data_IF_185293956503
#
_entry.id   IF_185293956503
#
_cell.length_a   1.000
_cell.length_b   1.000
_cell.length_c   1.000
_cell.angle_alpha   90.00
_cell.angle_beta   90.00
_cell.angle_gamma   90.00
#
_symmetry.space_group_name_H-M   'P 1'
#
loop_
_entity.id
_entity.type
_entity.pdbx_description
1 polymer ?
#
# COMPACT_ATOMS: atom_id res chain seq x y z
N UNK A 1 7.75 18.05 -20.80
CA UNK A 1 7.54 19.19 -20.47
C UNK A 1 6.75 18.85 -19.30
N UNK A 2 6.22 17.59 -19.29
CA UNK A 2 5.37 17.16 -17.67
C UNK A 2 6.16 16.37 -16.83
N UNK A 3 7.32 16.77 -16.42
CA UNK A 3 8.18 16.10 -15.50
C UNK A 3 8.31 17.60 -14.46
N UNK A 4 8.79 18.73 -14.76
CA UNK A 4 8.53 19.99 -13.89
C UNK A 4 7.51 20.14 -13.10
N UNK A 5 6.09 20.11 -13.83
CA UNK A 5 4.75 20.49 -14.00
C UNK A 5 4.47 19.43 -12.75
N UNK A 6 4.69 17.76 -12.94
CA UNK A 6 4.03 17.16 -11.96
C UNK A 6 5.47 17.26 -10.72
N UNK A 7 6.34 17.84 -10.66
CA UNK A 7 6.85 18.13 -9.65
C UNK A 7 6.72 19.07 -8.47
N UNK A 8 6.44 20.03 -9.05
CA UNK A 8 5.62 21.58 -8.78
C UNK A 8 4.65 21.50 -7.95
N UNK A 9 3.43 20.11 -8.51
CA UNK A 9 2.73 19.86 -7.94
C UNK A 9 2.69 18.93 -6.48
N UNK A 10 3.83 18.12 -6.71
CA UNK A 10 4.27 17.67 -5.28
C UNK A 10 5.07 18.49 -3.89
N UNK A 11 5.63 19.29 -4.69
CA UNK A 11 6.20 20.18 -3.79
C UNK A 11 5.22 20.82 -2.85
N UNK A 12 4.05 21.24 -3.46
CA UNK A 12 2.58 21.81 -2.88
C UNK A 12 1.71 21.05 -2.12
N UNK A 13 1.74 19.72 -2.57
CA UNK A 13 1.30 18.30 -1.44
C UNK A 13 2.21 18.22 -0.27
N UNK A 14 3.54 18.10 -0.58
CA UNK A 14 4.42 17.65 0.37
C UNK A 14 3.78 18.84 1.66
N UNK A 15 4.11 20.14 1.14
CA UNK A 15 4.15 21.21 2.49
C UNK A 15 2.70 21.12 2.80
N UNK A 16 1.69 20.68 1.95
CA UNK A 16 0.22 20.33 2.79
C UNK A 16 -0.17 19.36 3.72
N UNK A 17 0.72 18.45 3.47
CA UNK A 17 0.88 17.02 3.82
C UNK A 17 1.60 17.29 5.67
N UNK A 18 3.05 17.98 5.50
CA UNK A 18 3.87 18.55 6.29
C UNK A 18 2.92 19.39 7.36
N UNK A 19 2.22 19.89 6.29
CA UNK A 19 1.16 21.25 7.90
C UNK A 19 0.41 20.61 8.77
N UNK A 20 -0.35 19.56 7.62
CA UNK A 20 -1.57 18.55 8.18
C UNK A 20 -0.50 17.70 9.08
N UNK A 21 0.40 17.00 9.46
CA UNK A 21 0.89 16.39 10.32
C UNK A 21 1.56 17.00 11.31
N UNK A 22 1.14 18.39 11.51
CA UNK A 22 2.07 18.88 12.33
C UNK A 22 0.55 19.66 13.07
N UNK A 23 -0.47 19.71 12.64
CA UNK A 23 -1.57 20.16 13.32
C UNK A 23 -2.69 19.43 14.56
N UNK A 24 -2.20 17.98 13.94
CA UNK A 24 -3.13 17.09 15.02
C UNK A 24 -2.36 16.71 16.04
N UNK A 25 -1.02 17.34 16.62
CA UNK A 25 -0.82 17.59 18.37
C UNK A 25 -0.91 18.76 18.63
N UNK A 26 -2.35 19.00 18.92
CA UNK A 26 -2.88 20.43 20.08
C UNK A 26 -3.16 19.62 21.24
N UNK A 27 -2.71 18.69 22.12
CA UNK A 27 -2.67 18.47 23.06
C UNK A 27 -1.16 18.43 24.20
N UNK A 28 -0.49 18.93 24.77
CA UNK A 28 -0.08 18.69 26.34
C UNK A 28 1.61 18.38 26.10
N UNK A 29 2.49 18.86 27.21
CA UNK A 29 3.04 19.71 27.74
C UNK A 29 4.29 18.39 27.36
N UNK A 30 5.09 18.93 27.81
CA UNK A 30 6.55 18.67 27.88
C UNK A 30 7.46 18.37 29.07
N UNK A 31 8.13 17.43 29.10
CA UNK A 31 9.38 17.36 30.46
C UNK A 31 10.11 16.77 30.04
N UNK A 32 11.68 17.08 29.96
CA UNK A 32 12.69 16.30 29.58
C UNK A 32 12.83 15.63 31.29
N UNK A 33 12.90 14.07 31.28
CA UNK A 33 13.59 13.32 31.92
C UNK A 33 14.79 12.40 31.89
N UNK A 34 15.60 12.40 32.32
CA UNK A 34 16.91 11.36 31.67
C UNK A 34 16.78 10.36 32.63
N UNK A 35 15.97 9.06 32.73
CA UNK A 35 16.44 8.13 33.59
C UNK A 35 16.96 6.49 32.87
N UNK A 36 17.89 5.97 32.59
CA UNK A 36 18.37 4.96 31.82
C UNK A 36 18.12 4.01 33.63
N UNK A 37 17.28 2.72 33.34
CA UNK A 37 16.47 1.79 34.10
C UNK A 37 16.47 0.32 32.93
N UNK A 38 17.54 -0.32 33.13
CA UNK A 38 17.60 -1.77 32.66
C UNK A 38 16.83 -2.72 33.33
N UNK A 39 16.04 -2.82 33.20
CA UNK A 39 15.13 -4.32 33.31
C UNK A 39 14.78 -5.42 32.24
N UNK A 40 15.15 -6.37 32.41
CA UNK A 40 15.17 -7.90 31.22
C UNK A 40 13.68 -7.88 31.61
N UNK A 41 12.81 -8.60 30.91
CA UNK A 41 12.29 -9.90 30.49
C UNK A 41 10.62 -9.16 30.38
N UNK A 42 10.12 -9.02 28.80
CA UNK A 42 9.02 -9.88 28.31
C UNK A 42 9.12 -9.36 26.74
N UNK A 43 10.15 -9.96 25.79
CA UNK A 43 9.66 -9.53 24.37
C UNK A 43 8.48 -9.77 23.55
N UNK A 44 7.60 -8.77 23.91
CA UNK A 44 6.45 -8.97 22.93
C UNK A 44 7.05 -8.16 21.94
N UNK A 45 7.39 -8.36 21.25
CA UNK A 45 8.10 -7.99 20.11
C UNK A 45 7.25 -7.02 19.13
N UNK A 46 6.86 -5.93 19.76
CA UNK A 46 6.25 -4.27 19.50
C UNK A 46 8.02 -3.97 18.64
N UNK A 47 8.28 -4.48 17.48
CA UNK A 47 8.74 -3.42 16.62
C UNK A 47 8.49 -2.37 15.64
N UNK A 48 8.99 -1.24 16.69
CA UNK A 48 8.83 0.26 16.06
C UNK A 48 9.28 0.74 14.69
N UNK A 49 9.06 1.79 14.27
CA UNK A 49 9.71 2.14 13.37
C UNK A 49 10.57 2.89 13.52
N UNK A 50 11.48 3.13 12.38
CA UNK A 50 13.09 3.52 12.42
C UNK A 50 13.06 5.03 11.97
N UNK A 51 12.27 5.55 11.87
CA UNK A 51 12.14 7.50 11.76
C UNK A 51 11.36 7.69 12.63
N UNK A 52 9.92 7.47 13.24
CA UNK A 52 8.62 8.10 14.37
C UNK A 52 8.85 7.48 15.66
N UNK A 53 9.69 6.36 15.30
CA UNK A 53 9.85 5.27 16.95
C UNK A 53 8.59 4.77 17.53
N UNK A 54 7.66 5.03 16.55
CA UNK A 54 5.97 4.97 16.99
C UNK A 54 5.90 2.88 16.45
N UNK A 55 4.99 2.51 17.09
CA UNK A 55 4.86 0.90 16.64
C UNK A 55 4.30 0.57 15.00
N UNK A 56 5.24 -0.58 14.67
CA UNK A 56 5.06 -1.05 12.94
C UNK A 56 3.74 -1.06 12.62
N UNK A 57 2.79 -0.11 11.65
CA UNK A 57 1.43 -1.03 10.82
C UNK A 57 1.09 -2.20 10.21
N UNK A 58 0.31 -2.39 9.89
CA UNK A 58 0.40 -3.48 9.02
C UNK A 58 0.83 -3.80 7.34
N UNK A 59 0.30 -2.03 7.41
CA UNK A 59 1.63 -1.90 5.94
C UNK A 59 2.99 -1.38 5.94
N UNK A 60 3.90 -2.19 7.16
CA UNK A 60 5.01 -1.25 7.30
C UNK A 60 5.95 -1.75 5.96
N UNK A 61 7.09 -0.97 5.65
CA UNK A 61 7.83 -1.78 4.31
C UNK A 61 8.94 -1.93 5.09
N UNK A 62 9.80 -3.10 4.80
CA UNK A 62 10.96 -3.54 4.43
C UNK A 62 11.91 -3.20 3.67
N UNK A 63 13.06 -2.72 3.69
CA UNK A 63 13.93 -2.24 2.47
C UNK A 63 15.15 -3.64 2.60
N UNK A 64 15.55 -3.46 1.46
CA UNK A 64 16.89 -4.51 1.33
C UNK A 64 17.73 -4.50 1.96
N UNK A 65 17.91 -3.33 2.65
CA UNK A 65 18.50 -3.42 3.69
C UNK A 65 18.67 -4.00 5.15
N UNK A 66 17.02 -4.63 5.32
CA UNK A 66 16.47 -4.91 6.19
C UNK A 66 15.78 -4.13 7.36
N UNK A 67 15.83 -2.55 7.49
CA UNK A 67 15.27 -2.03 8.19
C UNK A 67 13.72 -2.35 7.81
N UNK A 68 13.12 -1.40 8.74
CA UNK A 68 11.49 -1.21 8.55
C UNK A 68 10.99 -0.57 9.34
N UNK A 69 10.19 0.23 8.31
CA UNK A 69 9.45 1.70 8.38
C UNK A 69 8.22 1.87 8.04
N UNK A 70 7.28 2.64 9.13
CA UNK A 70 5.78 2.81 8.77
C UNK A 70 5.98 3.26 7.00
N UNK A 71 4.87 3.22 6.88
CA UNK A 71 4.95 3.71 4.64
C UNK A 71 4.56 5.21 4.86
N UNK A 72 4.10 5.82 5.28
CA UNK A 72 4.39 7.32 5.31
C UNK A 72 5.41 8.22 5.39
N UNK A 73 6.10 7.39 6.84
CA UNK A 73 7.40 8.31 7.00
C UNK A 73 8.18 8.21 6.34
N UNK A 74 8.38 6.60 5.56
CA UNK A 74 9.57 6.41 4.62
C UNK A 74 9.32 7.34 3.05
N UNK A 75 8.15 7.00 3.24
CA UNK A 75 7.67 7.75 1.68
C UNK A 75 8.13 9.37 1.88
N UNK A 76 7.54 10.07 2.46
CA UNK A 76 8.17 11.67 2.48
C UNK A 76 9.56 11.60 2.74
N UNK A 77 10.26 10.93 3.57
CA UNK A 77 12.02 10.97 3.75
C UNK A 77 12.76 10.41 2.40
N UNK A 78 12.35 9.41 1.22
CA UNK A 78 12.68 9.56 -0.13
C UNK A 78 12.40 10.13 -0.59
N UNK A 79 11.39 11.06 -0.57
CA UNK A 79 10.53 12.31 -1.68
C UNK A 79 11.93 13.28 -1.28
N UNK A 80 11.99 13.60 0.14
CA UNK A 80 13.10 14.95 0.65
C UNK A 80 14.26 14.35 -0.34
N UNK A 81 14.96 13.37 -0.09
CA UNK A 81 16.39 12.84 -1.05
C UNK A 81 16.34 12.93 -2.14
N UNK A 82 15.48 13.06 -2.77
CA UNK A 82 15.23 13.18 -4.55
C UNK A 82 14.98 14.74 -4.49
N UNK A 83 14.11 15.34 -4.04
CA UNK A 83 13.45 16.89 -4.21
C UNK A 83 14.38 17.72 -3.65
N UNK A 84 14.82 17.74 -3.00
CA UNK A 84 16.04 18.31 -2.56
C UNK A 84 18.06 18.29 -2.52
N UNK A 85 18.17 18.69 -3.35
CA UNK A 85 19.58 18.73 -3.06
C UNK A 85 20.71 19.79 -1.92
N UNK A 86 20.84 18.77 -1.13
CA UNK A 86 21.35 19.51 0.04
C UNK A 86 22.91 19.67 -0.27
N UNK A 87 23.18 21.01 -0.04
CA UNK A 87 24.57 21.07 0.00
C UNK A 87 25.81 20.36 0.61
N UNK A 88 25.38 20.14 1.75
CA UNK A 88 25.85 18.93 2.50
C UNK A 88 26.00 17.65 1.57
N UNK A 89 25.09 16.53 0.57
CA UNK A 89 25.14 15.81 -0.03
C UNK A 89 25.25 16.15 -1.50
N UNK A 90 26.23 15.89 -1.80
CA UNK A 90 26.60 15.37 -3.46
C UNK A 90 25.76 13.89 -4.22
N UNK A 91 25.24 13.59 -3.42
CA UNK A 91 24.80 12.03 -3.63
C UNK A 91 23.66 11.91 -4.69
N UNK A 92 23.36 12.02 -5.80
CA UNK A 92 22.38 12.25 -6.89
C UNK A 92 21.90 10.70 -6.84
N UNK A 93 20.80 10.87 -6.31
CA UNK A 93 19.86 9.12 -6.66
C UNK A 93 19.62 9.00 -8.12
N UNK A 94 19.54 8.58 -8.89
CA UNK A 94 18.19 8.02 -10.20
C UNK A 94 17.35 7.83 -9.76
N UNK A 95 16.21 8.53 -10.50
CA UNK A 95 14.60 7.82 -10.07
C UNK A 95 14.51 6.22 -10.04
N UNK A 96 15.64 5.50 -10.28
CA UNK A 96 15.05 4.22 -9.65
C UNK A 96 15.92 3.71 -8.14
N UNK A 97 16.68 4.56 -8.18
CA UNK A 97 17.61 4.22 -6.74
C UNK A 97 16.64 4.94 -5.71
N UNK A 98 17.02 4.63 -4.07
CA UNK A 98 16.34 5.28 -2.89
C UNK A 98 17.53 5.01 -1.42
N UNK A 99 17.71 5.74 -0.70
CA UNK A 99 18.71 5.55 0.24
C UNK A 99 17.70 5.33 1.46
N UNK A 100 17.99 4.30 2.22
CA UNK A 100 17.60 3.66 3.50
C UNK A 100 17.98 5.45 4.71
N UNK A 101 16.95 5.83 5.10
CA UNK A 101 17.22 6.70 6.16
C UNK A 101 18.07 6.53 7.20
N UNK A 102 18.24 4.98 7.60
CA UNK A 102 18.46 5.21 8.66
C UNK A 102 20.09 4.48 8.44
N UNK A 103 20.56 3.11 7.64
CA UNK A 103 21.97 2.95 7.20
C UNK A 103 22.64 3.66 5.72
N UNK A 104 21.67 4.40 5.53
CA UNK A 104 22.23 4.91 4.15
C UNK A 104 22.53 4.53 3.13
N UNK A 105 22.36 3.11 3.09
CA UNK A 105 22.81 2.25 2.36
C UNK A 105 21.90 2.39 0.61
N UNK A 106 22.41 2.64 -0.60
CA UNK A 106 21.66 2.81 -1.73
C UNK A 106 21.34 1.37 -2.32
N UNK A 107 19.67 1.45 -2.74
CA UNK A 107 19.53 0.50 -3.14
C UNK A 107 18.44 0.37 -4.63
N UNK A 108 18.71 -0.12 -5.77
CA UNK A 108 18.12 0.20 -6.73
C UNK A 108 17.01 -0.23 -7.54
N UNK A 109 15.75 -0.26 -6.17
CA UNK A 109 14.38 -0.56 -6.25
C UNK A 109 13.71 0.58 -5.47
N UNK A 110 12.53 1.27 -5.52
CA UNK A 110 12.15 2.25 -5.26
C UNK A 110 10.57 2.16 -4.46
N UNK A 111 9.91 2.64 -3.57
CA UNK A 111 8.50 2.05 -3.19
C UNK A 111 7.21 1.40 -4.05
N UNK A 112 6.27 0.59 -3.15
CA UNK A 112 5.30 0.14 -3.76
C UNK A 112 4.47 1.42 -3.75
N UNK A 113 3.37 1.44 -4.44
CA UNK A 113 2.90 2.42 -4.63
C UNK A 113 1.38 1.35 -3.61
N UNK A 114 1.05 2.26 -2.49
CA UNK A 114 -0.44 1.78 -2.06
C UNK A 114 -1.41 2.14 -2.46
N UNK A 115 -2.65 1.75 -1.89
CA UNK A 115 -3.89 2.28 -2.27
C UNK A 115 -3.94 3.55 -1.20
N UNK A 116 -4.57 4.40 -2.02
CA UNK A 116 -5.10 6.13 -1.14
C UNK A 116 -3.92 6.80 -1.18
N UNK A 117 -2.51 6.17 -2.25
CA UNK A 117 -0.96 7.40 -2.03
C UNK A 117 -1.28 7.78 -2.91
N UNK A 118 -0.74 9.39 -3.49
CA UNK A 118 -1.01 9.77 -4.76
C UNK A 118 0.91 9.30 -4.95
N UNK A 119 0.79 9.01 -6.29
CA UNK A 119 1.89 8.62 -7.43
C UNK A 119 3.11 9.56 -7.59
N UNK A 120 4.35 9.66 -6.85
CA UNK A 120 5.46 10.31 -6.86
C UNK A 120 6.62 9.68 -7.91
N UNK A 121 6.46 10.19 -9.00
CA UNK A 121 7.82 9.41 -9.80
C UNK A 121 8.91 9.44 -9.57
N UNK A 122 9.79 8.32 -9.45
CA UNK A 122 11.34 7.99 -8.87
C UNK A 122 11.01 7.85 -7.33
N UNK A 123 9.56 7.69 -6.68
CA UNK A 123 9.76 7.80 -4.95
C UNK A 123 8.53 6.27 -5.11
N UNK A 124 7.69 6.26 -5.30
CA UNK A 124 6.66 5.05 -5.09
C UNK A 124 5.94 4.90 -6.69
N UNK A 125 6.40 5.54 -7.98
CA UNK A 125 6.10 4.77 -9.26
C UNK A 125 7.38 5.50 -9.78
N UNK A 126 7.40 4.26 -11.59
CA UNK A 126 6.70 3.45 -11.60
C UNK A 126 6.94 2.31 -11.29
N UNK A 127 6.33 1.13 -11.27
CA UNK A 127 6.28 -0.27 -11.18
C UNK A 127 7.12 -1.28 -11.45
N UNK A 128 7.84 -0.52 -12.28
CA UNK A 128 9.04 -1.24 -13.05
C UNK A 128 10.75 -1.11 -11.61
N UNK A 129 10.29 0.05 -11.33
CA UNK A 129 11.43 0.22 -10.14
C UNK A 129 11.07 -0.47 -8.79
N UNK A 130 9.57 -0.69 -8.68
CA UNK A 130 8.99 -1.18 -7.11
C UNK A 130 9.99 -2.14 -6.72
N UNK A 131 10.37 -1.74 -5.57
CA UNK A 131 10.66 -3.01 -4.36
C UNK A 131 9.44 -4.09 -4.40
N UNK A 132 9.86 -5.88 -4.73
CA UNK A 132 9.04 -6.86 -5.06
C UNK A 132 9.75 -7.68 -3.88
N UNK A 133 9.66 -7.55 -2.91
CA UNK A 133 10.51 -8.46 -1.64
C UNK A 133 10.04 -10.11 -1.80
N UNK A 134 8.88 -9.97 -1.94
CA UNK A 134 7.95 -11.34 -2.35
C UNK A 134 7.84 -12.29 -3.22
N UNK A 135 7.37 -13.70 -3.19
CA UNK A 135 7.03 -14.40 -4.40
C UNK A 135 5.52 -14.39 -4.22
N UNK A 136 4.78 -13.94 -5.05
CA UNK A 136 3.22 -14.21 -5.51
C UNK A 136 2.83 -15.81 -4.65
N UNK A 137 2.14 -15.88 -3.84
CA UNK A 137 2.13 -17.46 -3.22
C UNK A 137 0.19 -17.93 -3.38
N UNK A 138 0.07 -17.14 -4.49
CA UNK A 138 -1.30 -17.67 -5.10
C UNK A 138 -1.11 -19.30 -6.04
N UNK A 139 -1.85 -20.34 -5.34
CA UNK A 139 -1.88 -21.52 -5.90
C UNK A 139 -3.06 -21.40 -7.16
N UNK A 140 -2.51 -21.86 -8.12
CA UNK A 140 -4.09 -22.15 -9.23
C UNK A 140 -4.65 -23.37 -8.96
N UNK A 141 -6.37 -23.34 -9.26
CA UNK A 141 -7.07 -23.83 -8.68
C UNK A 141 -7.44 -25.03 -9.74
N UNK A 142 -7.40 -24.30 -11.23
CA UNK A 142 -7.42 -25.05 -12.39
C UNK A 142 -6.17 -24.74 -13.32
N UNK A 143 -6.48 -25.75 -14.79
CA UNK A 143 -6.15 -25.30 -15.86
C UNK A 143 -4.78 -26.58 -15.25
N UNK A 144 -3.78 -26.32 -16.83
CA UNK A 144 -2.54 -27.08 -16.63
C UNK A 144 -1.29 -26.98 -15.61
N UNK A 145 -1.29 -25.88 -14.69
CA UNK A 145 -0.75 -25.66 -13.63
C UNK A 145 -1.27 -26.13 -12.85
N UNK A 146 -2.60 -26.29 -12.26
CA UNK A 146 -2.93 -26.52 -10.54
C UNK A 146 -2.70 -27.42 -10.00
N UNK A 147 -2.60 -26.65 -8.71
CA UNK A 147 -1.88 -27.02 -8.01
C UNK A 147 -0.04 -26.14 -7.91
N UNK A 148 0.12 -25.84 -8.57
CA UNK A 148 1.79 -25.28 -8.93
C UNK A 148 1.05 -23.49 -8.51
N UNK A 149 2.46 -22.63 -7.59
CA UNK A 149 2.19 -21.71 -7.27
C UNK A 149 2.50 -21.02 -8.24
N UNK A 150 2.39 -19.58 -8.31
CA UNK A 150 3.11 -18.13 -8.99
C UNK A 150 3.86 -17.81 -8.65
N UNK A 151 5.07 -17.64 -9.87
CA UNK A 151 6.85 -17.54 -10.11
C UNK A 151 6.69 -15.83 -9.98
N UNK A 152 5.56 -15.25 -9.55
CA UNK A 152 5.86 -13.58 -10.02
C UNK A 152 5.93 -13.02 -8.69
N UNK A 153 7.31 -11.94 -8.80
CA UNK A 153 7.58 -11.14 -7.68
C UNK A 153 6.68 -9.93 -7.61
N UNK A 154 6.50 -9.77 -6.36
CA UNK A 154 5.25 -9.04 -5.53
C UNK A 154 5.49 -8.18 -4.32
N UNK A 155 5.24 -7.21 -4.36
CA UNK A 155 5.28 -6.39 -2.84
C UNK A 155 4.22 -7.18 -1.51
N UNK A 156 2.88 -7.63 -2.03
CA UNK A 156 2.24 -8.34 -0.74
C UNK A 156 2.49 -9.59 -0.70
N UNK A 157 1.27 -10.55 -0.46
CA UNK A 157 1.22 -11.84 -0.58
C UNK A 157 0.84 -12.35 -1.91
N UNK A 158 0.30 -11.63 -2.98
CA UNK A 158 -0.27 -11.66 -4.24
C UNK A 158 0.25 -10.44 -5.09
N UNK A 159 0.49 -11.00 -6.81
CA UNK A 159 0.74 -10.33 -7.59
C UNK A 159 -0.40 -9.25 -7.84
N UNK A 160 -0.24 -8.19 -8.22
CA UNK A 160 -1.45 -7.40 -8.70
C UNK A 160 -2.90 -8.26 -9.37
N UNK A 161 -2.20 -8.85 -10.71
CA UNK A 161 -3.11 -10.00 -11.48
C UNK A 161 -4.25 -10.61 -10.51
N UNK A 162 -3.36 -11.88 -9.41
CA UNK A 162 -4.10 -12.26 -8.54
C UNK A 162 -4.60 -11.67 -7.43
N UNK A 163 -4.30 -10.45 -6.80
CA UNK A 163 -4.54 -9.88 -5.29
C UNK A 163 -6.45 -9.52 -6.41
N UNK A 164 -6.44 -8.56 -7.03
CA UNK A 164 -7.33 -8.23 -8.21
C UNK A 164 -8.73 -9.71 -7.87
N UNK A 165 -8.01 -10.94 -7.81
CA UNK A 165 -9.10 -11.81 -7.65
C UNK A 165 -9.55 -12.81 -6.32
N UNK A 166 -8.89 -12.08 -5.50
CA UNK A 166 -9.06 -12.35 -3.99
C UNK A 166 -9.39 -11.28 -3.29
N UNK A 167 -9.16 -10.11 -3.56
CA UNK A 167 -9.72 -8.79 -3.00
C UNK A 167 -11.35 -8.50 -3.59
N UNK A 168 -11.49 -8.97 -4.40
CA UNK A 168 -13.38 -8.83 -5.42
C UNK A 168 -13.53 -10.18 -4.71
N UNK A 169 -14.52 -9.22 -3.15
CA UNK A 169 -15.57 -10.14 -2.74
C UNK A 169 -16.67 -10.13 -4.26
N UNK A 170 -16.85 -11.21 -4.73
CA UNK A 170 -18.18 -11.66 -5.88
C UNK A 170 -19.20 -10.74 -5.06
N UNK A 171 -19.64 -9.59 -5.57
CA UNK A 171 -21.16 -9.02 -5.18
C UNK A 171 -21.99 -9.78 -5.52
N UNK A 172 -22.30 -10.75 -4.79
CA UNK A 172 -23.17 -11.46 -5.24
C UNK A 172 -24.92 -10.70 -4.92
N UNK A 173 -25.48 -10.10 -6.12
CA UNK A 173 -26.82 -9.00 -5.71
C UNK A 173 -27.90 -10.67 -6.49
N UNK A 174 -28.80 -10.45 -5.82
CA UNK A 174 -29.88 -11.61 -5.44
C UNK A 174 -31.15 -11.24 -6.11
N UNK A 175 -31.61 -11.41 -7.11
CA UNK A 175 -32.92 -11.18 -7.52
C UNK A 175 -34.07 -10.78 -6.99
N UNK A 176 -34.39 -10.04 -6.83
CA UNK A 176 -35.68 -9.49 -5.68
C UNK A 176 -37.02 -9.82 -6.79
N UNK A 177 -37.01 -9.86 -7.55
CA UNK A 177 -38.54 -10.11 -8.31
C UNK A 177 -39.09 -11.10 -8.25
N UNK A 178 -40.32 -11.34 -7.56
CA UNK A 178 -41.66 -12.19 -7.62
C UNK A 178 -41.84 -13.15 -8.97
N UNK A 179 -41.98 -14.29 -8.96
CA UNK A 179 -41.97 -15.09 -10.56
C UNK A 179 -43.81 -14.78 -10.29
N UNK A 180 -44.01 -15.14 -11.64
CA UNK A 180 -45.72 -14.36 -12.00
C UNK A 180 -46.36 -15.51 -12.45
N UNK A 181 -45.50 -16.86 -12.57
CA UNK A 181 -46.35 -18.10 -13.41
C UNK A 181 -45.39 -19.34 -13.04
N UNK A 182 -45.88 -20.61 -13.02
CA UNK A 182 -45.69 -21.71 -13.12
C UNK A 182 -45.36 -22.01 -11.57
N UNK A 183 -44.80 -23.58 -11.14
CA UNK A 183 -45.23 -24.23 -10.04
C UNK A 183 -44.76 -23.59 -8.85
N UNK A 184 -43.94 -22.35 -9.08
CA UNK A 184 -43.24 -21.34 -7.95
C UNK A 184 -43.42 -20.04 -7.77
N UNK A 185 -44.78 -19.40 -8.53
CA UNK A 185 -45.59 -18.44 -8.57
C UNK A 185 -45.65 -17.94 -7.41
N UNK A 186 -45.49 -16.74 -6.83
CA UNK A 186 -45.28 -16.02 -5.87
C UNK A 186 -44.21 -16.00 -4.97
N UNK A 187 -43.12 -17.00 -5.62
CA UNK A 187 -42.04 -17.24 -4.70
C UNK A 187 -41.66 -15.80 -5.24
N UNK A 188 -39.90 -15.32 -4.59
CA UNK A 188 -38.75 -14.30 -4.89
C UNK A 188 -37.57 -15.32 -5.77
N UNK A 189 -37.48 -15.02 -6.99
CA UNK A 189 -36.55 -15.33 -7.77
C UNK A 189 -35.10 -15.83 -6.96
N UNK A 190 -34.52 -15.03 -6.58
CA UNK A 190 -33.20 -15.28 -5.57
C UNK A 190 -32.20 -15.52 -7.12
N UNK A 191 -32.01 -15.46 -7.78
CA UNK A 191 -31.45 -15.43 -9.25
C UNK A 191 -30.34 -14.54 -8.94
N UNK A 192 -29.26 -15.20 -9.15
CA UNK A 192 -27.78 -14.41 -9.17
C UNK A 192 -28.14 -12.78 -10.03
N UNK A 193 -28.09 -12.09 -9.92
CA UNK A 193 -27.95 -10.69 -10.66
C UNK A 193 -26.86 -9.85 -10.90
N UNK A 194 -26.39 -9.62 -12.06
CA UNK A 194 -24.91 -9.02 -12.38
C UNK A 194 -25.12 -7.76 -12.01
N UNK A 195 -25.04 -7.43 -10.64
CA UNK A 195 -25.11 -5.68 -10.19
C UNK A 195 -26.44 -5.21 -10.48
N UNK A 196 -27.35 -5.53 -10.89
CA UNK A 196 -28.86 -4.86 -10.96
C UNK A 196 -29.65 -5.63 -9.76
N UNK A 197 -30.60 -4.75 -9.63
CA UNK A 197 -32.10 -5.52 -9.18
C UNK A 197 -32.88 -6.82 -9.22
N UNK A 198 -32.55 -6.75 -10.91
CA UNK A 198 -33.18 -7.67 -11.44
C UNK A 198 -32.15 -8.43 -12.02
N UNK A 199 -32.39 -10.21 -12.18
CA UNK A 199 -31.55 -11.11 -12.91
C UNK A 199 -31.91 -10.74 -14.48
N UNK A 200 -31.58 -11.51 -15.72
CA UNK A 200 -31.72 -10.89 -16.97
C UNK A 200 -32.90 -11.95 -17.15
N UNK A 201 -33.54 -12.38 -16.39
CA UNK A 201 -34.92 -12.95 -16.91
C UNK A 201 -35.91 -11.85 -16.60
N UNK A 202 -35.80 -10.90 -15.12
CA UNK A 202 -36.37 -9.96 -15.16
C UNK A 202 -36.33 -8.55 -15.64
N UNK A 203 -35.05 -8.24 -15.82
CA UNK A 203 -34.28 -7.07 -16.62
C UNK A 203 -34.94 -6.25 -17.85
N UNK A 204 -35.70 -7.47 -18.66
CA UNK A 204 -36.64 -7.08 -19.75
C UNK A 204 -37.67 -7.15 -19.40
N UNK A 205 -38.12 -5.35 -18.71
CA UNK A 205 -39.50 -4.79 -18.67
C UNK A 205 -39.93 -4.15 -19.87
#
# INVERSE_FOLDING_TARGET
>A
MDTQKSMNKVRKNISKIFFDMINDDSSDDGSDDDTNNNTNNNTNNNKTCLITHERLEKDCIKLLCNHEFNYLPILYEVTKQKLYKSNYSSLSLTPSQMQCPYCRNIQNRILPLLRDVEKIYGVNYPDKYTLKPNICSYQFISGKRKGNTCDKECHGTYCKQHDRYITATPVQHKCTAVIKCGPRKGDPCNANSKGNEYCKRHTKI
#
